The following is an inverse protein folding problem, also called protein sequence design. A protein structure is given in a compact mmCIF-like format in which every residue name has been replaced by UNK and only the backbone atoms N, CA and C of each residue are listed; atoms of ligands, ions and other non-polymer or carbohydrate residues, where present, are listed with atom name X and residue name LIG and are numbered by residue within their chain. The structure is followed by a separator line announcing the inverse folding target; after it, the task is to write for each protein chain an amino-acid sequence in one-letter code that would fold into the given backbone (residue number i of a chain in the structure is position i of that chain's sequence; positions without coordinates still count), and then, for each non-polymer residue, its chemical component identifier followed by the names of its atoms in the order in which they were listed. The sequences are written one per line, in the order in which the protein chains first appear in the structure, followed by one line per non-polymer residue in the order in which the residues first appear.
data_IF_622809724012
#
_entry.id   IF_622809724012
#
_cell.length_a   1.000
_cell.length_b   1.000
_cell.length_c   1.000
_cell.angle_alpha   90.00
_cell.angle_beta   90.00
_cell.angle_gamma   90.00
#
_symmetry.space_group_name_H-M   'P 1'
#
loop_
_entity.id
_entity.type
_entity.pdbx_description
1 polymer ?
#
# COMPACT_ATOMS: atom_id res chain seq x y z
N UNK A 1 10.90 -12.18 18.19
CA UNK A 1 9.55 -11.89 17.83
C UNK A 1 9.62 -11.36 16.62
N UNK A 2 8.60 -11.73 15.88
CA UNK A 2 8.28 -11.44 14.51
C UNK A 2 7.48 -10.04 14.93
N UNK A 3 7.54 -8.90 14.07
CA UNK A 3 7.26 -7.81 14.42
C UNK A 3 6.51 -7.46 12.81
N UNK A 4 5.55 -6.51 13.12
CA UNK A 4 4.87 -6.75 11.71
C UNK A 4 5.37 -5.34 11.17
N UNK A 5 5.93 -5.12 10.11
CA UNK A 5 6.18 -3.40 9.17
C UNK A 5 5.18 -3.30 8.33
N UNK A 6 4.21 -3.53 8.23
CA UNK A 6 3.26 -3.02 7.94
C UNK A 6 1.92 -3.88 7.28
N UNK A 7 0.41 -3.41 7.03
CA UNK A 7 -0.64 -4.04 7.12
C UNK A 7 -0.93 -3.39 5.74
N UNK A 8 -1.58 -4.40 5.07
CA UNK A 8 -1.65 -3.84 3.58
C UNK A 8 -3.14 -4.38 3.30
N UNK A 9 -4.23 -3.76 3.15
CA UNK A 9 -5.66 -4.29 2.36
C UNK A 9 -5.71 -3.61 1.52
N UNK A 10 -5.89 -4.42 0.26
CA UNK A 10 -6.60 -4.40 -1.46
C UNK A 10 -7.93 -4.63 -1.18
N UNK A 11 -8.99 -3.63 -1.84
CA UNK A 11 -10.36 -4.19 -2.06
C UNK A 11 -10.88 -3.46 -3.22
N UNK A 12 -11.34 -4.20 -3.99
CA UNK A 12 -12.53 -3.86 -4.82
C UNK A 12 -13.78 -3.48 -4.74
N UNK A 13 -14.01 -1.88 -4.32
CA UNK A 13 -15.01 -1.44 -4.53
C UNK A 13 -15.62 -0.69 -5.78
N UNK A 14 -16.60 -1.38 -6.22
CA UNK A 14 -17.40 -0.79 -7.79
C UNK A 14 -16.28 -1.11 -8.71
N UNK A 15 -15.78 -0.09 -9.50
CA UNK A 15 -15.33 -0.17 -10.73
C UNK A 15 -13.51 0.22 -10.22
N UNK A 16 -13.56 0.99 -9.02
CA UNK A 16 -12.50 1.03 -8.70
C UNK A 16 -11.69 -0.23 -7.77
N UNK A 17 -10.33 -0.03 -7.62
CA UNK A 17 -9.49 -0.83 -6.94
C UNK A 17 -8.74 0.39 -5.92
N UNK A 18 -9.15 -0.18 -4.39
CA UNK A 18 -8.55 0.46 -3.25
C UNK A 18 -7.73 0.01 -2.65
N UNK A 19 -6.16 0.57 -2.03
CA UNK A 19 -5.33 -0.30 -1.68
C UNK A 19 -4.76 0.81 -0.15
N UNK A 20 -4.76 0.98 0.66
CA UNK A 20 -4.38 0.53 2.51
C UNK A 20 -3.42 0.27 2.86
N UNK A 21 -2.58 1.05 2.95
CA UNK A 21 -1.24 0.74 3.82
C UNK A 21 -0.90 1.45 5.25
N UNK A 22 -0.93 0.87 6.21
CA UNK A 22 -0.61 1.15 7.24
C UNK A 22 0.53 0.89 7.89
N UNK A 23 1.49 1.39 8.36
CA UNK A 23 3.09 1.21 8.53
C UNK A 23 3.24 2.40 9.64
N UNK A 24 4.03 1.79 10.48
CA UNK A 24 4.54 2.75 11.49
C UNK A 24 5.61 3.90 11.24
N UNK A 25 6.11 3.83 10.23
CA UNK A 25 7.02 4.65 9.51
C UNK A 25 6.53 5.24 8.41
N UNK A 26 5.59 4.94 7.74
CA UNK A 26 5.06 5.71 6.64
C UNK A 26 3.38 6.43 6.63
N UNK A 27 2.69 5.79 8.06
CA UNK A 27 1.65 6.10 8.56
C UNK A 27 0.25 5.15 7.73
N UNK A 28 -1.04 6.17 7.57
CA UNK A 28 -1.88 5.57 6.48
C UNK A 28 -1.82 6.26 5.38
N UNK A 29 -2.13 5.17 3.90
CA UNK A 29 -1.73 5.85 2.84
C UNK A 29 -2.97 4.98 1.80
N UNK A 30 -3.56 5.64 0.87
CA UNK A 30 -4.87 4.74 0.40
C UNK A 30 -4.22 5.34 -1.18
N UNK A 31 -4.04 4.34 -2.16
CA UNK A 31 -4.32 4.24 -3.31
C UNK A 31 -5.48 4.02 -4.01
N UNK A 32 -6.10 4.10 -5.34
CA UNK A 32 -7.37 4.37 -5.83
C UNK A 32 -7.39 4.51 -7.46
N UNK A 33 -7.64 3.68 -7.80
CA UNK A 33 -7.55 3.49 -9.81
C UNK A 33 -8.58 2.42 -10.02
N UNK A 34 -8.93 2.69 -11.36
CA UNK A 34 -9.99 1.84 -12.22
C UNK A 34 -8.76 0.50 -12.52
N UNK A 35 -7.47 0.68 -13.00
CA UNK A 35 -6.53 -0.15 -12.91
C UNK A 35 -5.94 -0.32 -11.85
N UNK A 36 -5.90 -1.81 -11.62
CA UNK A 36 -5.21 -2.75 -10.58
C UNK A 36 -3.74 -2.54 -10.69
N UNK A 37 -2.98 -2.63 -12.14
CA UNK A 37 -1.63 -2.00 -12.14
C UNK A 37 -1.21 -1.19 -11.61
N UNK A 38 -1.68 -0.11 -11.89
CA UNK A 38 -1.51 1.33 -11.34
C UNK A 38 -1.61 1.51 -9.86
N UNK A 39 -2.89 0.74 -9.06
CA UNK A 39 -2.26 0.84 -7.48
C UNK A 39 -1.22 -0.31 -6.87
N UNK A 40 -0.96 -1.08 -7.83
CA UNK A 40 0.46 -1.93 -7.07
C UNK A 40 1.65 -1.49 -7.33
N UNK A 41 1.36 -0.60 -8.14
CA UNK A 41 3.17 -0.42 -8.63
C UNK A 41 2.90 1.07 -7.67
N UNK A 42 2.20 1.83 -7.45
CA UNK A 42 2.21 2.94 -6.49
C UNK A 42 2.23 2.06 -4.85
N UNK A 43 1.92 1.45 -4.31
CA UNK A 43 1.86 0.50 -3.42
C UNK A 43 3.41 -0.34 -3.19
N UNK A 44 3.85 -0.93 -4.41
CA UNK A 44 5.52 -1.28 -4.30
C UNK A 44 6.46 -0.16 -4.31
N UNK A 45 6.07 0.52 -4.88
CA UNK A 45 6.77 1.72 -5.15
C UNK A 45 7.01 2.75 -3.65
N UNK A 46 5.88 2.92 -2.86
CA UNK A 46 6.18 3.20 -1.52
C UNK A 46 6.16 2.32 -0.56
N UNK A 47 6.36 0.94 -0.51
CA UNK A 47 6.53 0.19 0.44
C UNK A 47 8.43 0.36 0.03
N UNK A 48 8.71 -0.15 -1.06
CA UNK A 48 10.47 0.06 -1.46
C UNK A 48 10.46 1.44 -0.68
N UNK A 49 10.31 2.39 -1.16
CA UNK A 49 11.08 3.80 -0.80
C UNK A 49 11.19 3.61 0.97
N UNK A 50 9.66 3.10 1.56
CA UNK A 50 10.40 3.25 2.98
C UNK A 50 11.28 2.20 3.35
N UNK A 51 10.90 1.14 2.82
CA UNK A 51 12.25 -0.10 3.60
C UNK A 51 13.12 0.13 3.14
N UNK A 52 13.48 0.67 1.57
CA UNK A 52 15.11 1.11 1.64
C UNK A 52 15.65 1.90 2.70
N UNK A 53 15.11 2.84 3.10
CA UNK A 53 15.59 4.05 4.04
C UNK A 53 15.62 3.63 5.41
N UNK A 54 15.68 1.94 5.65
CA UNK A 54 15.25 1.68 7.10
C UNK A 54 16.33 0.67 7.03
#
# INVERSE_FOLDING_TARGET
MEEILCNVELVKENNDFVVRIQSDLGGVREYKSMNFEEVLDQMVQDLQEEFETF
#
